data_IF_058724451349
#
_entry.id   IF_058724451349
#
_cell.length_a   1.000
_cell.length_b   1.000
_cell.length_c   1.000
_cell.angle_alpha   90.00
_cell.angle_beta   90.00
_cell.angle_gamma   90.00
#
_symmetry.space_group_name_H-M   'P 1'
#
loop_
_entity.id
_entity.type
_entity.pdbx_description
1 polymer ?
#
# COMPACT_ATOMS: atom_id res chain seq x y z
N UNK A 1 -1.10 26.36 -14.98
CA UNK A 1 -0.49 25.14 -14.13
C UNK A 1 0.51 25.20 -12.80
N UNK A 2 0.43 24.54 -11.74
CA UNK A 2 0.96 24.97 -10.51
C UNK A 2 2.08 24.45 -10.52
N UNK A 3 3.15 24.99 -10.12
CA UNK A 3 4.31 25.04 -9.99
C UNK A 3 4.97 23.74 -9.34
N UNK A 4 5.83 22.81 -10.07
CA UNK A 4 5.97 21.67 -9.83
C UNK A 4 6.98 21.74 -8.10
N UNK A 5 6.73 21.60 -7.43
CA UNK A 5 7.55 22.14 -6.09
C UNK A 5 8.92 20.78 -6.50
N UNK A 6 9.86 21.22 -6.89
CA UNK A 6 10.90 20.59 -7.22
C UNK A 6 12.05 19.54 -5.77
N UNK A 7 11.87 20.56 -4.78
CA UNK A 7 12.27 19.97 -3.74
C UNK A 7 11.24 18.65 -2.70
N UNK A 8 9.66 19.01 -3.17
CA UNK A 8 8.88 17.82 -2.38
C UNK A 8 9.18 16.51 -3.33
N UNK A 9 9.21 16.65 -5.04
CA UNK A 9 9.74 15.98 -6.06
C UNK A 9 11.01 15.18 -5.58
N UNK A 10 12.16 15.51 -4.93
CA UNK A 10 13.46 15.31 -5.37
C UNK A 10 13.62 14.70 -3.45
N UNK A 11 12.75 14.99 -2.74
CA UNK A 11 12.55 14.21 -1.52
C UNK A 11 11.50 12.66 -1.57
N UNK A 12 11.11 13.19 -2.38
CA UNK A 12 9.90 11.75 -2.52
C UNK A 12 10.41 10.68 -3.18
N UNK A 13 11.04 11.40 -4.60
CA UNK A 13 12.24 9.92 -5.30
C UNK A 13 13.18 9.73 -4.54
N UNK A 14 13.81 10.18 -3.45
CA UNK A 14 14.77 9.23 -2.67
C UNK A 14 14.04 8.91 -1.78
N UNK A 15 12.84 9.23 -0.97
CA UNK A 15 11.94 8.41 -0.21
C UNK A 15 11.55 7.10 -0.54
N UNK A 16 11.06 6.75 -2.33
CA UNK A 16 11.08 5.85 -2.67
C UNK A 16 12.10 4.67 -3.27
N UNK A 17 13.26 5.24 -2.89
CA UNK A 17 14.45 4.69 -3.66
C UNK A 17 15.04 4.82 -5.18
N UNK A 18 14.57 5.96 -5.32
CA UNK A 18 14.90 5.75 -6.80
C UNK A 18 15.91 7.19 -7.78
N UNK A 19 16.49 7.52 -6.49
CA UNK A 19 17.30 8.67 -6.94
C UNK A 19 18.78 8.41 -7.75
N UNK A 20 19.10 6.88 -7.91
CA UNK A 20 19.94 6.94 -8.95
C UNK A 20 19.11 6.65 -10.20
N UNK A 21 17.86 6.40 -10.07
CA UNK A 21 17.15 5.94 -11.68
C UNK A 21 16.92 7.38 -12.08
N UNK A 22 16.82 8.69 -11.22
CA UNK A 22 15.82 9.80 -11.79
C UNK A 22 15.74 10.00 -13.46
N UNK A 23 16.96 10.27 -14.10
CA UNK A 23 17.05 9.62 -15.49
C UNK A 23 16.79 9.08 -16.57
N UNK A 24 16.31 7.86 -15.66
CA UNK A 24 15.84 6.82 -16.31
C UNK A 24 14.21 6.52 -17.47
N UNK A 25 14.46 6.01 -18.24
CA UNK A 25 12.96 6.48 -18.85
C UNK A 25 12.47 4.40 -18.55
N UNK A 26 11.07 4.84 -18.82
CA UNK A 26 10.44 3.53 -18.06
C UNK A 26 10.40 2.16 -18.56
N UNK A 27 10.75 2.39 -19.88
CA UNK A 27 11.55 0.69 -20.59
C UNK A 27 12.51 0.47 -19.88
N UNK A 28 13.46 1.11 -19.21
CA UNK A 28 14.67 1.23 -18.65
C UNK A 28 14.83 0.75 -17.13
N UNK A 29 13.16 0.68 -16.75
CA UNK A 29 13.19 0.20 -15.30
C UNK A 29 13.01 -1.24 -15.17
N UNK A 30 12.93 -1.89 -14.10
CA UNK A 30 12.25 -2.76 -13.60
C UNK A 30 10.80 -2.86 -13.38
N UNK A 31 10.47 -4.11 -13.05
CA UNK A 31 8.71 -4.05 -12.38
C UNK A 31 8.54 -2.92 -11.04
N UNK A 32 9.55 -3.75 -10.13
CA UNK A 32 9.49 -3.07 -8.78
C UNK A 32 10.03 -1.38 -8.80
N UNK A 33 10.57 -1.27 -9.77
CA UNK A 33 10.82 0.42 -9.77
C UNK A 33 9.96 0.82 -10.23
N UNK A 34 9.39 0.15 -11.90
CA UNK A 34 8.12 1.14 -11.87
C UNK A 34 7.24 1.12 -11.04
N UNK A 35 6.36 0.15 -10.25
CA UNK A 35 5.57 0.13 -8.99
C UNK A 35 5.82 1.83 -8.43
N UNK A 36 7.03 1.57 -7.78
CA UNK A 36 7.39 2.63 -6.71
C UNK A 36 7.55 4.16 -7.67
N UNK A 37 7.72 4.36 -8.69
CA UNK A 37 7.33 5.59 -9.72
C UNK A 37 5.87 5.79 -9.57
N UNK A 38 5.67 4.95 -9.68
CA UNK A 38 3.59 5.39 -9.83
C UNK A 38 3.44 5.68 -7.94
N UNK A 39 3.86 4.72 -6.95
CA UNK A 39 3.90 5.46 -5.84
C UNK A 39 3.92 6.73 -5.42
N UNK A 40 5.70 7.29 -6.45
CA UNK A 40 5.80 8.34 -6.26
C UNK A 40 4.98 9.42 -6.61
N UNK A 41 4.24 8.84 -7.46
CA UNK A 41 3.47 10.13 -8.16
C UNK A 41 2.45 10.33 -7.06
N UNK A 42 1.55 9.28 -7.13
CA UNK A 42 0.50 8.74 -5.70
C UNK A 42 0.42 10.20 -4.56
N UNK A 43 2.08 9.86 -3.81
CA UNK A 43 2.18 10.51 -3.01
C UNK A 43 2.14 11.79 -3.11
N UNK A 44 2.96 12.33 -4.24
CA UNK A 44 2.73 13.80 -4.64
C UNK A 44 1.20 14.54 -5.00
N UNK A 45 0.13 14.02 -5.02
CA UNK A 45 -1.02 14.37 -5.04
C UNK A 45 -1.40 14.49 -3.85
N UNK A 46 -1.87 15.93 -4.12
CA UNK A 46 -2.85 16.31 -2.41
C UNK A 46 -4.08 16.01 -2.83
N UNK A 47 -4.23 14.61 -2.62
CA UNK A 47 -6.12 14.19 -2.85
C UNK A 47 -6.43 13.93 -1.72
N UNK A 48 -7.91 14.19 -1.26
CA UNK A 48 -8.11 13.90 0.19
C UNK A 48 -8.47 11.88 0.08
N UNK A 49 -9.05 11.56 -1.17
CA UNK A 49 -9.23 10.66 -1.62
C UNK A 49 -8.11 9.71 -2.39
N UNK A 50 -7.70 8.62 -1.94
CA UNK A 50 -5.83 7.46 -2.53
C UNK A 50 -6.64 6.29 -2.99
N UNK A 51 -6.46 6.22 -4.05
CA UNK A 51 -6.76 4.66 -4.85
C UNK A 51 -5.59 3.99 -4.34
N UNK A 52 -5.42 2.65 -4.07
CA UNK A 52 -4.01 1.81 -4.83
C UNK A 52 -4.95 1.05 -4.85
N UNK A 53 -4.37 0.25 -6.06
CA UNK A 53 -4.62 -1.13 -6.97
C UNK A 53 -3.23 -2.13 -6.86
N UNK A 54 -3.09 -3.03 -6.37
CA UNK A 54 -1.85 -3.81 -5.79
C UNK A 54 -0.57 -2.87 -5.67
N UNK A 55 -0.32 -1.85 -4.98
CA UNK A 55 0.51 -1.24 -5.27
C UNK A 55 2.12 -1.55 -4.43
N UNK A 56 1.53 -2.91 -3.95
CA UNK A 56 3.39 -3.68 -3.58
C UNK A 56 3.63 -4.82 -4.05
N UNK A 57 2.38 -4.94 -4.76
CA UNK A 57 2.49 -6.76 -5.74
C UNK A 57 3.89 -7.21 -6.42
N UNK A 58 5.07 -6.26 -6.96
CA UNK A 58 6.10 -6.32 -7.75
C UNK A 58 7.49 -5.70 -6.90
N UNK A 59 7.11 -5.64 -5.46
CA UNK A 59 8.60 -5.33 -4.77
C UNK A 59 8.69 -6.54 -4.14
N UNK A 60 10.08 -7.03 -3.94
CA UNK A 60 10.79 -7.41 -2.63
C UNK A 60 10.46 -7.65 -1.23
N UNK A 61 10.32 -8.38 -0.31
CA UNK A 61 9.72 -8.07 1.13
C UNK A 61 10.30 -7.40 1.82
N UNK A 62 11.26 -6.73 1.47
CA UNK A 62 12.01 -5.45 2.12
C UNK A 62 11.84 -4.26 1.58
N UNK A 63 11.89 -4.17 0.73
CA UNK A 63 11.29 -2.89 0.06
C UNK A 63 9.50 -2.47 -0.05
N UNK A 64 8.95 -3.74 -0.05
CA UNK A 64 7.07 -3.67 -0.03
C UNK A 64 7.33 -3.13 1.45
N UNK A 65 7.38 -3.52 3.08
CA UNK A 65 7.69 -3.48 4.23
C UNK A 65 8.24 -1.55 4.32
N UNK A 66 9.37 -1.28 3.56
CA UNK A 66 9.21 0.23 3.43
C UNK A 66 8.55 0.97 2.57
N UNK A 67 7.74 0.67 1.64
CA UNK A 67 6.93 1.22 0.88
C UNK A 67 5.45 1.62 1.84
N UNK A 68 5.22 -0.22 2.57
CA UNK A 68 4.07 0.07 2.93
C UNK A 68 4.19 1.04 4.42
N UNK A 69 5.13 1.88 5.12
CA UNK A 69 5.21 2.59 6.18
C UNK A 69 5.34 3.52 5.57
N UNK A 70 6.44 4.03 4.63
CA UNK A 70 6.96 5.32 3.74
C UNK A 70 5.17 6.04 3.32
N UNK A 71 4.11 4.63 2.76
CA UNK A 71 2.38 5.34 2.74
C UNK A 71 1.71 5.21 3.41
N UNK A 72 1.87 4.34 4.78
CA UNK A 72 0.89 4.55 5.81
C UNK A 72 1.44 6.64 6.78
N UNK A 73 2.72 6.99 6.81
CA UNK A 73 3.20 7.89 7.25
C UNK A 73 2.47 9.21 6.54
N UNK A 74 2.49 9.26 5.34
CA UNK A 74 2.25 10.29 3.88
C UNK A 74 0.91 10.45 3.71
N UNK A 75 0.06 9.70 4.07
CA UNK A 75 -1.54 9.55 3.69
C UNK A 75 -2.16 9.52 5.11
N UNK A 76 -1.57 9.84 6.48
CA UNK A 76 -2.02 9.86 7.74
C UNK A 76 -2.93 11.45 7.60
N UNK A 77 -4.12 10.74 8.00
CA UNK A 77 -5.41 12.31 7.53
C UNK A 77 -6.01 12.17 6.22
N UNK A 78 -6.28 10.81 5.42
CA UNK A 78 -6.63 11.04 4.38
C UNK A 78 -7.28 9.74 3.78
N UNK A 79 -8.51 9.47 3.20
CA UNK A 79 -8.98 8.06 2.76
C UNK A 79 -8.27 7.57 1.96
N UNK A 80 -8.14 6.21 2.40
CA UNK A 80 -7.05 5.45 1.61
C UNK A 80 -8.03 3.86 1.09
N UNK A 81 -8.39 4.28 -0.24
CA UNK A 81 -8.90 2.57 -0.88
C UNK A 81 -8.00 1.91 -1.44
N UNK A 82 -7.54 0.59 -0.69
CA UNK A 82 -6.31 -0.63 -1.08
C UNK A 82 -7.06 -1.54 -1.53
N UNK A 83 -6.47 -1.84 -2.72
CA UNK A 83 -7.22 -3.36 -3.59
C UNK A 83 -6.03 -4.04 -3.35
N UNK A 84 -5.89 -4.93 -3.15
CA UNK A 84 -4.92 -5.99 -2.48
C UNK A 84 -5.38 -7.83 -2.50
N UNK A 85 -4.77 -8.69 -3.38
CA UNK A 85 -4.98 -10.00 -3.21
C UNK A 85 -4.14 -10.51 -1.38
N UNK A 86 -3.25 -9.96 -0.89
CA UNK A 86 -2.21 -9.80 -0.18
C UNK A 86 -2.73 -9.89 1.38
N UNK A 87 -3.48 -10.94 2.06
CA UNK A 87 -4.45 -10.58 3.25
C UNK A 87 -3.41 -10.22 4.33
N UNK A 88 -2.13 -10.04 4.35
CA UNK A 88 -0.86 -9.84 5.30
C UNK A 88 -1.07 -8.24 5.28
N UNK A 89 -0.90 -7.27 3.71
CA UNK A 89 -0.86 -5.99 3.55
C UNK A 89 -2.96 -5.43 4.50
N UNK A 90 -3.51 -6.36 3.98
CA UNK A 90 -5.08 -5.99 4.10
C UNK A 90 -4.88 -5.49 5.50
N UNK A 91 -4.83 -6.53 6.79
CA UNK A 91 -4.90 -6.61 8.09
C UNK A 91 -3.28 -5.84 9.03
N UNK A 92 -2.49 -5.13 7.81
CA UNK A 92 -1.17 -4.50 8.49
C UNK A 92 -1.65 -2.72 7.90
N UNK A 93 -2.07 -2.72 7.18
CA UNK A 93 -2.02 -1.42 6.48
C UNK A 93 -4.00 -0.59 6.82
N UNK A 94 -4.74 -1.57 6.95
CA UNK A 94 -6.25 -1.48 6.76
C UNK A 94 -6.93 -1.15 7.87
N UNK A 95 -7.72 -0.03 8.53
CA UNK A 95 -8.88 0.12 10.18
C UNK A 95 -10.20 -1.05 9.15
N UNK A 96 -10.40 -1.25 7.94
CA UNK A 96 -11.66 -1.61 7.52
C UNK A 96 -11.21 -2.24 6.36
N UNK A 97 -11.91 -3.71 6.70
CA UNK A 97 -11.66 -5.02 5.14
C UNK A 97 -12.80 -5.04 5.15
N UNK A 98 -12.53 -5.27 3.81
CA UNK A 98 -14.09 -5.92 2.15
C UNK A 98 -13.84 -6.93 2.04
N UNK A 99 -13.80 -8.27 2.12
CA UNK A 99 -13.71 -9.60 1.09
C UNK A 99 -14.75 -9.47 -0.30
N UNK A 100 -14.34 -9.70 -1.03
CA UNK A 100 -15.52 -9.73 -2.82
C UNK A 100 -14.80 -10.75 -3.35
N UNK A 101 -15.68 -11.61 -3.50
CA UNK A 101 -15.74 -13.00 -3.74
C UNK A 101 -15.73 -13.77 -5.81
N UNK A 102 -16.08 -11.95 -5.81
CA UNK A 102 -16.28 -11.78 -7.16
C UNK A 102 -18.25 -11.20 -7.69
N UNK A 103 -18.88 -11.52 -6.21
CA UNK A 103 -20.06 -11.38 -6.54
C UNK A 103 -20.78 -10.75 -5.55
N UNK A 104 -20.33 -10.52 -4.19
CA UNK A 104 -20.61 -9.74 -2.88
C UNK A 104 -19.49 -9.55 -2.29
N UNK A 105 -19.16 -8.65 -1.64
CA UNK A 105 -19.24 -7.65 -0.74
C UNK A 105 -19.23 -7.63 0.70
N UNK A 106 -18.44 -8.48 1.47
CA UNK A 106 -18.43 -8.74 2.78
C UNK A 106 -17.62 -8.01 3.62
N UNK A 107 -18.10 -7.20 4.97
CA UNK A 107 -17.52 -6.21 5.68
C UNK A 107 -16.67 -7.39 6.63
N UNK A 108 -15.32 -7.58 7.05
CA UNK A 108 -15.04 -7.99 8.05
C UNK A 108 -15.11 -6.91 9.47
N UNK A 109 -15.02 -7.35 11.00
CA UNK A 109 -14.82 -6.52 11.90
C UNK A 109 -13.65 -5.33 11.49
N UNK A 110 -13.73 -3.90 12.01
CA UNK A 110 -13.20 -2.77 12.08
C UNK A 110 -11.50 -3.31 13.13
N UNK A 111 -10.16 -3.09 12.39
CA UNK A 111 -9.38 -3.16 12.85
C UNK A 111 -9.03 -2.04 13.53
N UNK A 112 -8.62 -2.09 14.96
CA UNK A 112 -8.49 -0.93 16.23
C UNK A 112 -6.56 -0.95 16.14
N UNK A 113 -6.09 0.35 16.53
CA UNK A 113 -5.07 0.50 16.72
C UNK A 113 -3.92 1.46 15.96
N UNK A 114 -2.45 1.38 16.08
CA UNK A 114 -1.67 2.05 15.87
C UNK A 114 -1.35 1.45 13.90
N UNK A 115 -1.52 1.92 12.94
CA UNK A 115 -1.39 1.64 11.26
C UNK A 115 0.52 2.42 11.28
N UNK A 116 0.69 1.18 10.55
CA UNK A 116 0.70 -0.11 10.22
C UNK A 116 0.68 -0.90 11.33
N UNK A 117 0.45 -2.16 11.08
CA UNK A 117 0.67 -3.07 12.78
C UNK A 117 2.14 -3.23 12.43
N UNK A 118 2.52 -3.80 13.46
CA UNK A 118 4.08 -4.42 13.59
C UNK A 118 3.68 -5.78 13.19
N UNK A 119 4.75 -6.33 12.37
CA UNK A 119 4.92 -7.63 11.88
C UNK A 119 5.59 -8.04 12.56
N UNK A 120 6.08 -8.09 13.78
CA UNK A 120 5.79 -8.68 15.17
C UNK A 120 5.33 -9.29 16.30
N UNK A 121 4.05 -8.69 15.63
CA UNK A 121 2.82 -8.40 17.07
C UNK A 121 2.06 -10.09 16.65
N UNK A 122 1.60 -10.73 17.78
CA UNK A 122 0.93 -12.06 17.50
C UNK A 122 -0.52 -11.72 17.37
N UNK A 123 -0.81 -10.33 17.30
CA UNK A 123 -2.13 -9.40 17.05
C UNK A 123 -2.66 -9.82 15.92
N UNK A 124 -1.14 -8.99 14.93
CA UNK A 124 -1.85 -9.14 13.82
C UNK A 124 -1.19 -10.66 12.53
N UNK A 125 -0.57 -11.66 13.78
CA UNK A 125 -1.01 -13.15 13.17
C UNK A 125 -1.98 -13.73 13.02
N UNK A 126 -2.85 -13.21 14.15
CA UNK A 126 -4.46 -13.73 14.61
C UNK A 126 -5.02 -13.33 13.82
N UNK A 127 -4.98 -11.91 13.46
CA UNK A 127 -6.44 -11.13 11.88
C UNK A 127 -5.94 -11.71 10.81
N UNK A 128 -4.50 -11.95 10.69
CA UNK A 128 -4.09 -12.69 9.71
C UNK A 128 -4.62 -14.17 9.53
N UNK A 129 -4.64 -15.28 10.56
CA UNK A 129 -5.77 -16.56 10.29
C UNK A 129 -6.54 -16.65 10.52
N UNK A 130 -7.92 -14.96 10.67
CA UNK A 130 -8.81 -15.02 10.78
C UNK A 130 -9.44 -14.60 9.34
N UNK A 131 -8.75 -13.75 8.83
CA UNK A 131 -9.09 -13.44 7.21
C UNK A 131 -8.67 -14.09 6.35
N UNK A 132 -7.96 -15.23 6.75
CA UNK A 132 -7.54 -16.44 5.74
C UNK A 132 -8.78 -17.45 5.98
N UNK A 133 -9.32 -17.71 6.77
CA UNK A 133 -10.14 -18.54 7.51
C UNK A 133 -11.66 -17.64 6.71
N UNK A 134 -11.91 -16.70 6.90
CA UNK A 134 -13.19 -16.44 6.12
C UNK A 134 -13.39 -16.42 4.53
N UNK A 135 -11.46 -15.57 3.85
CA UNK A 135 -11.68 -15.97 2.58
C UNK A 135 -12.18 -17.62 1.83
N UNK A 136 -11.80 -18.00 2.51
CA UNK A 136 -11.75 -19.82 2.09
C UNK A 136 -13.48 -20.45 2.27
N UNK A 137 -13.53 -19.98 3.65
CA UNK A 137 -15.00 -20.13 3.97
C UNK A 137 -16.17 -19.31 2.78
N UNK A 138 -15.82 -18.59 1.94
CA UNK A 138 -16.34 -17.60 1.13
C UNK A 138 -16.40 -18.36 -0.19
N UNK A 139 -15.59 -19.35 -0.52
CA UNK A 139 -14.75 -19.96 -1.37
C UNK A 139 -15.67 -21.51 -1.84
N UNK A 140 -16.73 -21.65 -1.04
CA UNK A 140 -17.52 -22.53 -1.21
C UNK A 140 -19.02 -23.01 -1.79
#
# INVERSE_FOLDING_TARGET
GSKIDTRAMEKIIKDVGLLDHRTKYPSQLSGGQRQRVALARTLMENKPIILLDEPFSSLDARTRLEMQDLVTSQFIGKTVLLVTHDPNEAVRLCHRIYIFDGQEIESTESLVGPFPKNINDNELHILQAKLLDQIRGNAL
#
